data_IF_957933839578
#
_entry.id   IF_957933839578
#
_cell.length_a   1.000
_cell.length_b   1.000
_cell.length_c   1.000
_cell.angle_alpha   90.00
_cell.angle_beta   90.00
_cell.angle_gamma   90.00
#
_symmetry.space_group_name_H-M   'P 1'
#
loop_
_entity.id
_entity.type
_entity.pdbx_description
1 polymer ?
#
# COMPACT_ATOMS: atom_id res chain seq x y z
N UNK A 1 5.85 55.11 33.86
CA UNK A 1 5.24 54.01 33.95
C UNK A 1 4.07 53.41 33.18
N UNK A 2 3.27 54.00 32.53
CA UNK A 2 1.86 54.02 31.32
C UNK A 2 2.67 53.49 30.29
N UNK A 3 3.49 54.05 29.89
CA UNK A 3 4.37 53.64 28.42
C UNK A 3 5.28 51.82 28.42
N UNK A 4 5.14 51.84 29.65
CA UNK A 4 6.17 50.32 29.99
C UNK A 4 5.04 49.60 29.22
N UNK A 5 4.27 49.57 30.10
CA UNK A 5 2.57 48.29 30.07
C UNK A 5 2.54 48.17 28.28
N UNK A 6 2.54 49.47 27.35
CA UNK A 6 1.96 49.70 26.14
C UNK A 6 3.03 48.47 25.53
N UNK A 7 4.05 48.89 26.01
CA UNK A 7 5.43 47.85 25.34
C UNK A 7 5.14 46.44 25.59
N UNK A 8 4.57 46.09 26.76
CA UNK A 8 4.96 44.83 27.20
C UNK A 8 3.45 44.23 26.86
N UNK A 9 2.35 44.99 26.43
CA UNK A 9 1.13 44.28 26.21
C UNK A 9 1.00 44.16 24.64
N UNK A 10 1.72 44.79 23.57
CA UNK A 10 2.05 44.77 22.23
C UNK A 10 3.01 43.56 22.11
N UNK A 11 3.77 43.38 22.91
CA UNK A 11 5.10 41.89 22.84
C UNK A 11 4.25 40.83 23.21
N UNK A 12 3.00 41.04 24.25
CA UNK A 12 2.43 39.53 24.72
C UNK A 12 1.01 39.26 23.33
N UNK A 13 1.08 40.49 22.56
CA UNK A 13 0.17 39.98 21.22
C UNK A 13 0.65 39.58 20.37
N UNK A 14 2.11 40.08 20.25
CA UNK A 14 2.93 39.23 18.98
C UNK A 14 3.30 37.97 19.31
N UNK A 15 3.24 37.58 20.33
CA UNK A 15 3.64 36.04 21.09
C UNK A 15 2.36 35.37 20.54
N UNK A 16 1.15 36.01 20.60
CA UNK A 16 -0.07 35.00 20.40
C UNK A 16 -0.51 34.82 18.70
N UNK A 17 0.09 35.29 17.76
CA UNK A 17 -0.15 35.31 16.52
C UNK A 17 0.75 34.45 15.55
N UNK A 18 1.55 33.88 16.22
CA UNK A 18 2.52 32.17 16.08
C UNK A 18 2.06 31.23 16.16
N UNK A 19 0.99 30.98 16.60
CA UNK A 19 0.29 29.26 16.81
C UNK A 19 -0.98 29.06 15.87
N UNK A 20 -1.09 29.47 14.61
CA UNK A 20 -1.79 29.05 13.85
C UNK A 20 -0.96 28.76 12.59
N UNK A 21 0.17 27.67 13.01
CA UNK A 21 0.47 26.68 11.81
C UNK A 21 -0.81 25.80 11.63
N UNK A 22 -1.53 25.72 10.91
CA UNK A 22 -2.90 24.64 10.84
C UNK A 22 -1.72 23.81 10.83
N UNK A 23 -2.47 22.71 11.30
CA UNK A 23 -2.50 21.28 11.68
C UNK A 23 -2.48 20.70 10.26
N UNK A 24 -2.20 20.61 9.27
CA UNK A 24 -2.26 19.92 8.01
C UNK A 24 -2.33 18.70 8.68
N UNK A 25 -2.78 17.89 8.80
CA UNK A 25 -2.85 16.45 9.26
C UNK A 25 -1.85 15.75 8.27
N UNK A 26 -0.83 15.16 9.45
CA UNK A 26 0.59 14.48 8.76
C UNK A 26 -0.28 13.66 7.67
N UNK A 27 -1.63 12.90 8.14
CA UNK A 27 -1.97 11.89 7.53
C UNK A 27 -2.10 12.01 6.10
N UNK A 28 -2.78 13.65 5.74
CA UNK A 28 -2.84 13.58 4.50
C UNK A 28 -1.61 13.86 3.38
N UNK A 29 -1.08 14.54 3.72
CA UNK A 29 0.77 14.24 3.11
C UNK A 29 1.49 13.68 2.81
N UNK A 30 1.34 12.51 3.94
CA UNK A 30 1.55 11.33 3.23
C UNK A 30 0.94 10.32 2.74
N UNK A 31 -0.63 10.81 2.53
CA UNK A 31 -1.38 9.88 1.70
C UNK A 31 -0.98 10.69 0.08
N UNK A 32 -1.27 11.94 0.35
CA UNK A 32 -0.56 12.61 -1.04
C UNK A 32 0.44 12.14 -1.69
N UNK A 33 1.44 11.95 -0.74
CA UNK A 33 3.24 11.68 -1.72
C UNK A 33 2.85 9.97 -1.90
N UNK A 34 1.72 9.29 -1.28
CA UNK A 34 1.73 8.03 -1.41
C UNK A 34 1.09 7.25 -2.80
N UNK A 35 -0.13 8.53 -3.22
CA UNK A 35 -0.61 8.35 -4.71
C UNK A 35 0.07 8.37 -5.65
N UNK A 36 -0.29 7.23 -6.34
CA UNK A 36 0.06 7.28 -7.53
C UNK A 36 0.73 5.51 -7.94
N UNK A 37 1.34 5.12 -8.66
CA UNK A 37 1.83 3.74 -8.82
C UNK A 37 2.94 3.83 -8.69
N UNK A 38 3.81 2.39 -7.66
CA UNK A 38 5.11 1.90 -7.14
C UNK A 38 5.74 0.57 -7.67
N UNK A 39 6.76 0.59 -7.91
CA UNK A 39 7.28 -0.67 -8.18
C UNK A 39 8.27 -1.11 -7.97
N UNK A 40 8.80 -2.34 -7.34
CA UNK A 40 9.64 -2.89 -6.59
C UNK A 40 9.70 -3.96 -6.05
N UNK A 41 10.83 -4.73 -5.32
CA UNK A 41 10.46 -6.29 -4.59
C UNK A 41 9.91 -5.34 -3.24
N UNK A 42 8.71 -6.48 -2.98
CA UNK A 42 8.15 -6.81 -1.37
C UNK A 42 8.64 -7.67 -0.86
N UNK A 43 9.38 -8.80 -1.70
CA UNK A 43 9.42 -10.24 -1.04
C UNK A 43 8.51 -10.97 -0.87
N UNK A 44 7.47 -10.90 -1.69
CA UNK A 44 6.13 -11.65 -1.41
C UNK A 44 6.83 -13.44 -2.21
N UNK A 45 5.45 -13.66 -1.55
CA UNK A 45 5.16 -14.73 -2.11
C UNK A 45 3.88 -15.34 -2.18
N UNK A 46 3.98 -16.28 -2.76
CA UNK A 46 2.68 -17.55 -2.88
C UNK A 46 2.80 -18.90 -2.93
N UNK A 47 2.10 -19.54 -2.24
CA UNK A 47 1.82 -21.02 -1.89
C UNK A 47 0.84 -21.72 -2.66
N UNK A 48 1.31 -22.57 -3.01
CA UNK A 48 0.13 -23.48 -4.35
C UNK A 48 0.51 -24.67 -4.48
N UNK A 49 -0.34 -25.71 -4.44
CA UNK A 49 -0.23 -27.26 -4.04
C UNK A 49 1.54 -27.71 -3.59
N UNK A 50 1.28 -27.17 -2.19
CA UNK A 50 2.04 -27.53 -1.42
C UNK A 50 3.71 -26.77 -1.89
N UNK A 51 4.05 -25.80 -2.94
CA UNK A 51 5.18 -25.61 -3.10
C UNK A 51 5.46 -23.87 -2.60
N UNK A 52 5.86 -23.04 -2.53
CA UNK A 52 6.44 -21.46 -2.36
C UNK A 52 6.67 -20.56 -3.74
N UNK A 53 5.99 -19.94 -4.41
CA UNK A 53 6.85 -19.18 -5.13
C UNK A 53 7.02 -17.45 -4.85
N UNK A 54 8.15 -17.40 -5.01
CA UNK A 54 8.46 -16.20 -4.72
C UNK A 54 8.20 -14.87 -6.25
N UNK A 55 7.73 -14.07 -5.76
CA UNK A 55 7.65 -13.08 -6.50
C UNK A 55 9.20 -12.03 -7.43
N UNK A 56 8.75 -12.20 -8.09
CA UNK A 56 10.04 -11.35 -9.04
C UNK A 56 9.96 -9.67 -8.66
N UNK A 57 9.09 -9.20 -8.43
CA UNK A 57 8.88 -7.95 -8.11
C UNK A 57 7.22 -7.52 -8.19
N UNK A 58 6.55 -6.58 -7.25
CA UNK A 58 5.27 -5.74 -7.03
C UNK A 58 5.17 -4.76 -7.47
N UNK A 59 3.76 -4.50 -8.23
CA UNK A 59 3.19 -3.21 -8.38
C UNK A 59 2.16 -2.82 -7.52
N UNK A 60 1.89 -1.69 -7.08
CA UNK A 60 1.04 -1.08 -6.29
C UNK A 60 0.86 0.12 -6.94
N UNK A 61 -0.68 0.29 -6.70
CA UNK A 61 -1.37 1.35 -7.39
C UNK A 61 -1.92 2.27 -6.30
N UNK A 62 -2.03 3.09 -5.89
CA UNK A 62 -2.71 3.86 -4.71
C UNK A 62 -3.36 5.21 -5.46
N UNK A 63 -5.05 4.77 -5.02
CA UNK A 63 -5.84 5.87 -5.74
C UNK A 63 -6.33 6.47 -3.95
N UNK A 64 -6.26 8.09 -4.44
CA UNK A 64 -6.87 8.73 -3.13
C UNK A 64 -8.48 9.02 -2.99
N UNK A 65 -9.04 8.50 -2.11
CA UNK A 65 -10.33 8.40 -2.04
C UNK A 65 -10.50 10.26 -2.03
N UNK A 66 -11.41 11.19 -2.89
CA UNK A 66 -11.67 12.36 -3.19
C UNK A 66 -12.31 13.32 -1.99
N UNK A 67 -12.73 12.71 -0.80
CA UNK A 67 -13.65 12.65 -0.04
C UNK A 67 -13.38 12.49 1.70
N UNK A 68 -11.92 11.72 1.41
CA UNK A 68 -11.26 10.86 3.15
C UNK A 68 -9.97 10.89 2.82
N UNK A 69 -9.03 11.95 3.04
CA UNK A 69 -7.62 12.34 2.13
C UNK A 69 -6.65 10.92 2.43
N UNK A 70 -6.80 11.03 4.16
CA UNK A 70 -5.94 9.97 4.54
C UNK A 70 -6.13 8.33 4.52
N UNK A 71 -7.25 8.16 3.25
CA UNK A 71 -7.14 6.77 2.87
C UNK A 71 -7.38 6.57 1.08
N UNK A 72 -7.49 5.65 0.52
CA UNK A 72 -8.19 5.12 -0.52
C UNK A 72 -8.58 3.78 -0.92
N UNK A 73 -8.57 3.43 -2.29
CA UNK A 73 -8.71 2.41 -3.08
C UNK A 73 -7.17 2.17 -3.73
N UNK A 74 -7.23 1.13 -4.35
CA UNK A 74 -6.35 0.74 -5.45
C UNK A 74 -5.64 -0.85 -5.61
N UNK A 75 -4.54 -0.80 -6.08
CA UNK A 75 -4.27 -2.03 -6.67
C UNK A 75 -3.14 -2.99 -5.98
N UNK A 76 -2.65 -4.07 -6.10
CA UNK A 76 -1.69 -4.69 -5.75
C UNK A 76 -1.31 -5.90 -6.66
N UNK A 77 -0.39 -5.86 -6.91
CA UNK A 77 0.42 -7.18 -8.47
C UNK A 77 1.57 -7.58 -7.88
N UNK A 78 1.36 -8.88 -7.89
CA UNK A 78 2.87 -9.64 -7.54
C UNK A 78 3.15 -10.76 -9.24
N UNK A 79 4.06 -10.26 -9.40
CA UNK A 79 4.59 -11.35 -10.58
C UNK A 79 6.01 -12.08 -10.76
N UNK A 80 5.51 -13.14 -11.09
CA UNK A 80 5.77 -14.45 -10.71
C UNK A 80 6.85 -15.01 -12.24
N UNK A 81 7.82 -15.16 -12.27
CA UNK A 81 9.20 -16.08 -13.20
C UNK A 81 8.94 -17.54 -13.11
N UNK A 82 8.69 -18.63 -12.23
CA UNK A 82 9.15 -19.51 -11.70
C UNK A 82 7.42 -20.28 -11.25
N UNK A 83 6.25 -19.36 -11.12
CA UNK A 83 4.82 -20.16 -11.10
C UNK A 83 4.31 -20.47 -12.20
N UNK A 84 2.81 -21.68 -11.39
CA UNK A 84 2.59 -22.00 -12.91
C UNK A 84 1.42 -20.48 -13.13
N UNK A 85 1.17 -19.52 -12.97
CA UNK A 85 1.15 -18.11 -13.61
C UNK A 85 2.05 -16.96 -13.64
N UNK A 86 1.80 -15.89 -14.17
CA UNK A 86 2.91 -14.52 -14.25
C UNK A 86 2.28 -13.78 -13.78
N UNK A 87 1.29 -13.54 -12.42
CA UNK A 87 1.06 -12.82 -12.05
C UNK A 87 -0.16 -13.08 -10.33
N UNK A 88 -0.34 -12.25 -9.27
CA UNK A 88 -1.03 -12.32 -8.64
C UNK A 88 -1.83 -11.03 -8.60
N UNK A 89 -2.79 -10.67 -8.59
CA UNK A 89 -3.66 -9.55 -8.52
C UNK A 89 -4.67 -9.07 -7.09
N UNK A 90 -4.52 -8.36 -6.66
CA UNK A 90 -5.92 -8.13 -5.54
C UNK A 90 -5.99 -6.79 -5.61
N UNK A 91 -7.59 -6.04 -5.56
CA UNK A 91 -8.06 -4.90 -5.07
C UNK A 91 -7.76 -4.70 -3.86
N UNK A 92 -6.79 -3.37 -3.00
CA UNK A 92 -6.58 -3.19 -2.08
C UNK A 92 -7.49 -1.54 -1.02
N UNK A 93 -7.98 -1.44 -0.21
CA UNK A 93 -8.33 -0.45 0.40
C UNK A 93 -7.14 -0.11 1.17
N UNK A 94 -6.78 1.05 1.22
CA UNK A 94 -5.74 1.61 2.09
C UNK A 94 -5.51 2.95 3.37
N UNK A 95 -5.00 2.98 4.12
CA UNK A 95 -5.48 4.24 4.49
C UNK A 95 -4.21 4.05 5.70
N UNK A 96 -3.87 5.92 5.87
CA UNK A 96 -2.51 5.98 6.59
C UNK A 96 -2.88 6.54 8.51
N UNK A 97 -2.45 6.10 9.11
CA UNK A 97 -2.54 6.57 10.65
C UNK A 97 -1.74 7.20 11.07
N UNK A 98 -2.00 7.46 12.54
CA UNK A 98 -1.51 8.59 12.76
C UNK A 98 -0.17 8.54 13.22
N UNK A 99 0.31 7.25 13.59
CA UNK A 99 1.23 6.88 14.19
C UNK A 99 2.48 6.59 13.16
N UNK A 100 2.36 6.84 12.12
CA UNK A 100 3.99 6.67 10.33
C UNK A 100 3.11 5.14 10.30
N UNK A 101 1.87 4.89 10.07
CA UNK A 101 1.80 3.54 9.91
C UNK A 101 0.67 3.47 8.54
N UNK A 102 0.74 2.63 7.50
CA UNK A 102 -0.43 2.65 6.35
C UNK A 102 -0.43 1.33 6.15
N UNK A 103 -1.94 1.21 6.47
CA UNK A 103 -2.55 0.10 6.35
C UNK A 103 -3.08 -0.28 5.22
N UNK A 104 -2.91 -1.40 4.51
CA UNK A 104 -3.61 -2.07 3.14
C UNK A 104 -3.93 -3.08 3.24
N UNK A 105 -5.12 -3.45 3.68
CA UNK A 105 -6.46 -4.38 3.25
C UNK A 105 -6.53 -4.98 1.95
N UNK A 106 -6.04 -6.07 1.82
CA UNK A 106 -6.40 -6.86 0.49
C UNK A 106 -7.44 -7.31 0.49
N UNK A 107 -8.72 -7.00 0.02
CA UNK A 107 -9.62 -7.33 -0.44
C UNK A 107 -9.75 -9.02 -0.83
N UNK A 108 -8.83 -9.63 -1.62
CA UNK A 108 -9.08 -10.91 -2.48
C UNK A 108 -8.53 -12.02 -1.15
N UNK A 109 -7.90 -11.65 -0.24
CA UNK A 109 -6.96 -12.26 0.50
C UNK A 109 -7.74 -12.22 2.03
N UNK A 110 -8.71 -10.93 2.08
CA UNK A 110 -9.30 -11.11 3.55
C UNK A 110 -8.48 -10.20 4.36
N UNK A 111 -6.97 -9.94 4.14
CA UNK A 111 -5.75 -9.60 5.33
C UNK A 111 -5.65 -8.27 5.23
N UNK A 112 -5.31 -7.49 6.30
CA UNK A 112 -4.65 -6.50 6.14
C UNK A 112 -2.95 -6.67 6.34
N UNK A 113 -2.01 -6.10 5.49
CA UNK A 113 -0.93 -5.79 5.62
C UNK A 113 -0.66 -4.43 6.31
N UNK A 114 0.60 -3.95 6.98
CA UNK A 114 0.57 -3.03 7.61
C UNK A 114 2.36 -2.55 7.02
N UNK A 115 2.30 -1.09 6.58
CA UNK A 115 3.56 -0.59 6.52
C UNK A 115 4.35 0.45 7.54
N UNK A 116 5.18 0.20 8.07
CA UNK A 116 5.83 1.18 8.93
C UNK A 116 7.49 1.28 9.32
N UNK A 117 8.03 2.36 10.04
CA UNK A 117 9.05 3.24 9.49
C UNK A 117 9.23 2.91 8.19
N UNK A 118 8.50 3.96 7.33
CA UNK A 118 8.91 3.93 5.89
C UNK A 118 9.53 5.44 6.06
N UNK A 119 9.79 5.77 4.50
CA UNK A 119 10.61 7.00 3.83
C UNK A 119 9.83 6.85 2.58
N UNK A 120 9.49 8.13 2.25
CA UNK A 120 8.84 8.14 1.31
C UNK A 120 9.59 9.62 0.23
N UNK A 121 9.16 9.43 -1.00
CA UNK A 121 9.94 10.56 -1.57
C UNK A 121 8.96 10.84 -3.25
N UNK A 122 9.19 11.43 -4.05
CA UNK A 122 9.14 11.96 -4.97
C UNK A 122 8.81 10.68 -6.06
N UNK A 123 9.78 9.79 -5.83
CA UNK A 123 10.60 8.72 -6.43
C UNK A 123 10.59 7.42 -6.07
N UNK A 124 10.99 7.03 -4.49
CA UNK A 124 11.03 6.33 -4.02
C UNK A 124 10.45 5.97 -2.89
N UNK A 125 9.72 4.98 -2.62
CA UNK A 125 9.02 4.41 -1.13
C UNK A 125 9.39 3.03 -0.52
N UNK A 126 10.36 3.13 0.61
CA UNK A 126 10.48 1.88 1.34
C UNK A 126 10.42 2.24 3.04
N UNK A 127 10.31 0.98 2.99
CA UNK A 127 10.35 0.35 4.77
C UNK A 127 9.84 -0.70 4.79
N UNK A 128 9.17 -0.93 6.44
CA UNK A 128 9.06 -2.67 6.72
C UNK A 128 7.35 -2.85 6.32
N UNK A 129 7.61 -3.84 5.63
CA UNK A 129 5.96 -4.52 5.28
C UNK A 129 5.72 -5.52 6.42
N UNK A 130 4.93 -5.74 7.43
CA UNK A 130 4.16 -6.99 8.00
C UNK A 130 2.84 -7.38 7.32
N UNK A 131 3.06 -8.38 7.66
CA UNK A 131 1.17 -9.17 7.60
C UNK A 131 0.59 -9.38 8.67
N UNK A 132 0.95 -8.67 9.92
CA UNK A 132 0.42 -9.20 11.15
C UNK A 132 1.09 -10.04 12.41
N UNK A 133 1.96 -10.91 11.59
CA UNK A 133 2.67 -11.95 12.60
C UNK A 133 4.16 -11.11 13.15
N UNK A 134 3.93 -9.72 13.37
CA UNK A 134 5.82 -9.17 14.18
C UNK A 134 6.70 -9.70 13.22
N UNK A 135 6.64 -10.16 12.39
CA UNK A 135 7.98 -10.31 10.97
C UNK A 135 8.05 -9.43 10.06
N UNK A 136 8.50 -8.24 10.00
CA UNK A 136 8.76 -7.53 9.28
C UNK A 136 9.33 -7.38 8.27
N UNK A 137 9.21 -7.47 6.49
CA UNK A 137 10.61 -7.45 5.93
C UNK A 137 10.51 -5.95 4.94
N UNK A 138 11.62 -5.46 5.43
CA UNK A 138 12.20 -4.89 4.31
C UNK A 138 12.18 -4.17 2.81
N UNK A 139 10.87 -3.13 2.25
CA UNK A 139 10.62 -3.52 0.81
C UNK A 139 11.49 -1.82 0.43
N UNK A 140 11.57 -1.78 -1.09
CA UNK A 140 11.95 -0.79 -1.82
C UNK A 140 11.22 -0.62 -2.98
N UNK A 141 10.66 0.18 -3.05
CA UNK A 141 9.54 1.08 -4.67
C UNK A 141 10.24 2.36 -5.46
N UNK A 142 10.37 2.01 -6.19
CA UNK A 142 10.18 3.67 -7.24
C UNK A 142 8.87 3.47 -7.95
N UNK A 143 8.80 5.11 -8.03
CA UNK A 143 7.56 5.25 -8.53
C UNK A 143 7.29 5.25 -10.29
N UNK A 144 6.35 5.01 -10.89
CA UNK A 144 6.60 4.25 -12.07
C UNK A 144 5.07 4.95 -12.69
N UNK A 145 4.72 4.92 -14.13
CA UNK A 145 3.19 5.29 -14.51
C UNK A 145 3.16 4.02 -14.48
N UNK A 146 1.33 3.99 -14.43
CA UNK A 146 0.27 2.78 -14.26
C UNK A 146 0.02 1.98 -15.89
N UNK A 147 0.02 0.89 -14.99
CA UNK A 147 -0.25 -0.72 -16.41
C UNK A 147 -1.80 -0.14 -16.71
N UNK A 148 -2.12 -0.56 -17.40
CA UNK A 148 -3.71 -1.08 -17.83
C UNK A 148 -4.11 -1.70 -16.88
N UNK A 149 -5.01 -1.60 -16.21
CA UNK A 149 -5.54 -2.05 -14.87
C UNK A 149 -6.43 -3.01 -15.45
N UNK A 150 -7.06 -2.59 -16.17
CA UNK A 150 -8.08 -3.46 -17.43
C UNK A 150 -7.75 -4.95 -18.06
N UNK A 151 -6.26 -5.59 -18.06
CA UNK A 151 -5.59 -6.30 -18.52
C UNK A 151 -5.74 -7.33 -16.81
N UNK A 152 -6.08 -7.12 -16.06
CA UNK A 152 -6.00 -7.84 -14.86
C UNK A 152 -7.05 -8.65 -14.16
N UNK A 153 -7.20 -9.43 -13.71
CA UNK A 153 -8.26 -9.68 -13.41
C UNK A 153 -8.57 -9.58 -11.48
N UNK A 154 -9.53 -8.50 -11.08
CA UNK A 154 -9.47 -8.27 -9.69
C UNK A 154 -10.69 -8.84 -8.88
N UNK A 155 -11.71 -9.73 -9.38
CA UNK A 155 -13.18 -10.30 -8.79
C UNK A 155 -12.81 -11.65 -8.14
N UNK A 156 -12.26 -11.67 -6.93
CA UNK A 156 -11.93 -13.11 -6.14
C UNK A 156 -13.06 -13.67 -6.05
N UNK A 157 -14.25 -13.66 -6.64
CA UNK A 157 -15.38 -14.27 -6.05
C UNK A 157 -15.78 -15.19 -7.10
N UNK A 158 -15.51 -15.28 -8.46
CA UNK A 158 -16.38 -15.99 -9.45
C UNK A 158 -15.50 -17.27 -9.53
N UNK A 159 -15.45 -18.12 -8.54
CA UNK A 159 -14.38 -19.34 -8.47
C UNK A 159 -15.54 -20.05 -9.36
N UNK A 160 -16.70 -20.44 -9.79
CA UNK A 160 -17.49 -21.07 -10.59
C UNK A 160 -17.77 -21.10 -12.10
N UNK A 161 -17.41 -19.93 -12.22
CA UNK A 161 -17.47 -19.45 -13.97
C UNK A 161 -15.96 -19.80 -14.67
N UNK A 162 -15.30 -20.71 -14.90
CA UNK A 162 -14.47 -20.68 -16.00
C UNK A 162 -13.78 -19.61 -15.93
N UNK A 163 -12.67 -19.46 -15.38
CA UNK A 163 -11.34 -18.43 -15.10
C UNK A 163 -11.01 -17.43 -14.64
N UNK A 164 -10.04 -17.33 -14.06
CA UNK A 164 -8.78 -16.62 -14.48
C UNK A 164 -8.25 -14.76 -14.04
N UNK A 165 -9.72 -14.40 -12.82
CA UNK A 165 -9.20 -13.06 -12.70
C UNK A 165 -8.38 -12.97 -11.62
N UNK A 166 -7.34 -12.24 -11.75
CA UNK A 166 -6.25 -11.96 -10.90
C UNK A 166 -5.00 -12.91 -10.73
N UNK A 167 -5.09 -13.89 -11.96
CA UNK A 167 -3.66 -14.82 -11.42
C UNK A 167 -3.68 -14.69 -13.27
N UNK A 168 -2.16 -14.13 -13.71
CA UNK A 168 -1.78 -14.11 -15.35
C UNK A 168 -2.30 -15.71 -15.62
N UNK A 169 -1.17 -15.85 -17.04
CA UNK A 169 -1.58 -17.25 -17.51
C UNK A 169 -1.65 -18.26 -16.67
N UNK A 170 -2.80 -18.87 -16.51
CA UNK A 170 -2.77 -20.42 -15.60
C UNK A 170 -2.86 -21.85 -16.45
N UNK A 171 -2.09 -22.87 -16.13
CA UNK A 171 -1.91 -24.06 -16.67
C UNK A 171 -3.67 -24.52 -16.40
N UNK A 172 -4.28 -25.32 -17.93
CA UNK A 172 -5.43 -25.81 -17.91
C UNK A 172 -6.28 -26.57 -16.62
N UNK A 173 -7.46 -26.31 -16.97
CA UNK A 173 -8.29 -27.19 -15.78
C UNK A 173 -8.15 -27.73 -14.92
N UNK A 174 -8.00 -27.38 -13.28
CA UNK A 174 -8.49 -28.88 -12.74
C UNK A 174 -9.28 -28.42 -12.04
N UNK A 175 -10.53 -28.65 -11.77
CA UNK A 175 -11.35 -28.50 -11.19
C UNK A 175 -11.45 -28.48 -9.74
N UNK A 176 -10.34 -28.71 -8.91
CA UNK A 176 -9.96 -28.39 -7.39
C UNK A 176 -8.46 -27.75 -7.58
N UNK A 177 -8.12 -26.98 -7.85
CA UNK A 177 -6.87 -26.01 -8.02
C UNK A 177 -7.41 -25.56 -6.38
N UNK A 178 -6.01 -25.63 -5.83
CA UNK A 178 -5.85 -24.73 -4.89
C UNK A 178 -5.64 -23.73 -5.02
N UNK A 179 -6.25 -22.57 -4.02
CA UNK A 179 -5.90 -21.22 -4.47
C UNK A 179 -4.40 -20.34 -4.03
N UNK A 180 -3.56 -20.15 -4.75
CA UNK A 180 -2.48 -19.70 -4.14
C UNK A 180 -2.90 -18.83 -3.01
N UNK A 181 -1.97 -18.57 -2.24
CA UNK A 181 -2.07 -18.41 -0.53
C UNK A 181 -0.55 -16.76 -0.62
N UNK A 182 -1.04 -15.49 -1.10
CA UNK A 182 -0.30 -14.75 -0.66
C UNK A 182 0.80 -14.77 0.69
N UNK A 183 2.04 -14.54 1.19
CA UNK A 183 2.24 -14.26 2.19
C UNK A 183 3.74 -12.99 2.07
N UNK A 184 4.48 -12.89 2.83
CA UNK A 184 5.52 -12.20 3.05
C UNK A 184 6.57 -13.53 3.25
N UNK A 185 7.59 -13.57 2.16
CA UNK A 185 9.37 -14.27 2.37
C UNK A 185 9.73 -13.83 2.96
N UNK A 186 9.71 -14.87 4.07
CA UNK A 186 10.82 -14.72 5.07
C UNK A 186 12.01 -15.62 5.43
N UNK A 187 13.36 -15.17 5.47
CA UNK A 187 14.21 -15.83 5.51
C UNK A 187 14.72 -16.57 6.73
#
# INVERSE_FOLDING_TARGET
>A
MKKLYSIMAAMLMALTLTVTTGCTDDNEDVAYNLWGVWQGNMYMQSQYNGRVYQSSYSVLGFDKDPYRYAKGTGYWIDYYSNAPWDYYSSRIEWRVRGDQEIEIYSIKEGRTYYIYDYRMSGSYFEGYIDDGQNQPVYFRLTKTSSPDWSDYGWNGYDWDDDYYYGYGYAPEKTRSAEIPLRGITRE
#
